data_IF_112173377236
#
_entry.id   IF_112173377236
#
_cell.length_a   1.000
_cell.length_b   1.000
_cell.length_c   1.000
_cell.angle_alpha   90.00
_cell.angle_beta   90.00
_cell.angle_gamma   90.00
#
_symmetry.space_group_name_H-M   'P 1'
#
loop_
_entity.id
_entity.type
_entity.pdbx_description
1 polymer ?
#
# COMPACT_ATOMS: atom_id res chain seq x y z
N UNK A 1 -31.93 16.74 2.79
CA UNK A 1 -30.86 17.35 3.32
C UNK A 1 -29.38 16.00 2.87
N UNK A 2 -28.92 15.91 1.89
CA UNK A 2 -28.42 15.34 1.72
C UNK A 2 -26.90 15.37 1.54
N UNK A 3 -26.57 16.67 1.47
CA UNK A 3 -25.28 17.03 1.25
C UNK A 3 -24.20 17.06 2.78
N UNK A 4 -25.47 17.60 3.51
CA UNK A 4 -24.68 16.79 5.53
C UNK A 4 -23.95 15.43 5.43
N UNK A 5 -24.60 14.17 4.85
CA UNK A 5 -23.75 13.00 4.73
C UNK A 5 -22.94 12.73 3.70
N UNK A 6 -22.83 13.36 2.75
CA UNK A 6 -21.47 13.37 1.84
C UNK A 6 -20.37 14.12 2.29
N UNK A 7 -20.45 15.69 3.09
CA UNK A 7 -19.48 16.09 3.99
C UNK A 7 -19.10 15.92 4.87
N UNK A 8 -19.36 14.64 5.76
CA UNK A 8 -19.26 14.05 7.06
C UNK A 8 -18.45 12.79 6.36
N UNK A 9 -18.60 11.94 5.14
CA UNK A 9 -18.41 10.74 4.88
C UNK A 9 -16.87 11.84 3.69
N UNK A 10 -16.88 12.63 3.22
CA UNK A 10 -15.52 13.08 2.73
C UNK A 10 -14.90 13.73 3.86
N UNK A 11 -15.46 14.62 5.48
CA UNK A 11 -14.45 14.90 6.10
C UNK A 11 -13.53 13.26 6.50
N UNK A 12 -14.56 12.22 6.68
CA UNK A 12 -13.96 10.81 7.27
C UNK A 12 -12.87 10.10 6.68
N UNK A 13 -13.23 10.56 4.97
CA UNK A 13 -12.24 9.79 3.76
C UNK A 13 -10.90 10.58 3.94
N UNK A 14 -11.09 11.98 4.37
CA UNK A 14 -9.64 12.99 4.47
C UNK A 14 -9.29 12.53 6.02
N UNK A 15 -9.57 12.20 6.85
CA UNK A 15 -8.73 12.09 8.18
C UNK A 15 -8.27 10.90 7.78
N UNK A 16 -8.47 9.94 7.33
CA UNK A 16 -8.11 8.66 6.98
C UNK A 16 -7.02 8.69 6.20
N UNK A 17 -6.89 9.52 5.39
CA UNK A 17 -6.16 9.83 4.18
C UNK A 17 -4.77 10.63 4.76
N UNK A 18 -4.81 11.71 6.05
CA UNK A 18 -3.75 12.16 6.76
C UNK A 18 -3.37 11.12 7.59
N UNK A 19 -4.06 10.23 8.26
CA UNK A 19 -3.20 9.44 8.81
C UNK A 19 -2.34 8.26 7.87
N UNK A 20 -2.98 7.73 6.71
CA UNK A 20 -2.39 6.70 5.74
C UNK A 20 -1.07 7.72 5.31
N UNK A 21 -1.48 9.13 5.35
CA UNK A 21 -0.28 9.44 4.55
C UNK A 21 1.16 10.46 5.56
N UNK A 22 0.73 10.40 6.72
CA UNK A 22 1.44 10.79 7.76
C UNK A 22 2.46 9.27 7.97
N UNK A 23 1.76 7.89 8.34
CA UNK A 23 2.24 6.65 8.64
C UNK A 23 3.21 5.96 7.77
N UNK A 24 2.85 6.37 6.00
CA UNK A 24 3.62 6.00 5.17
C UNK A 24 4.67 6.96 5.03
N UNK A 25 5.20 8.10 5.59
CA UNK A 25 5.77 8.94 5.70
C UNK A 25 6.70 8.60 6.22
N UNK A 26 6.60 8.48 8.15
CA UNK A 26 6.97 7.82 9.18
C UNK A 26 7.84 6.79 8.46
N UNK A 27 7.06 5.56 7.50
CA UNK A 27 7.91 4.35 7.40
C UNK A 27 8.70 4.45 6.25
N UNK A 28 8.58 5.39 5.23
CA UNK A 28 9.79 6.44 4.43
C UNK A 28 11.12 6.75 5.10
N UNK A 29 10.59 7.42 6.17
CA UNK A 29 11.50 8.17 6.95
C UNK A 29 12.35 6.81 7.85
N UNK A 30 11.90 6.31 8.32
CA UNK A 30 12.68 5.58 8.92
C UNK A 30 13.17 4.22 8.62
N UNK A 31 12.58 3.48 7.53
CA UNK A 31 13.15 2.32 6.49
C UNK A 31 13.78 2.67 5.44
N UNK A 32 13.25 3.60 5.15
CA UNK A 32 13.79 4.16 3.11
C UNK A 32 13.41 3.29 2.09
N UNK A 33 14.25 2.41 1.76
CA UNK A 33 13.66 1.37 0.47
C UNK A 33 13.08 0.29 1.11
N UNK A 34 13.08 -0.02 2.04
CA UNK A 34 12.59 -1.45 2.85
C UNK A 34 11.21 -0.88 3.40
N UNK A 35 10.51 0.87 2.98
CA UNK A 35 9.41 0.67 3.69
C UNK A 35 8.22 -0.24 3.11
N UNK A 36 8.52 -0.19 1.82
CA UNK A 36 7.16 -0.54 0.80
C UNK A 36 7.24 -2.44 1.49
N UNK A 37 8.71 -3.26 1.76
CA UNK A 37 8.21 -3.96 2.27
C UNK A 37 7.60 -4.55 4.31
N UNK A 38 8.64 -3.52 4.78
CA UNK A 38 7.46 -3.19 6.04
C UNK A 38 6.14 -3.01 6.26
N UNK A 39 5.95 -2.31 4.99
CA UNK A 39 4.42 -1.80 4.97
C UNK A 39 3.12 -3.57 4.43
N UNK A 40 3.88 -3.60 3.53
CA UNK A 40 3.45 -5.22 3.21
C UNK A 40 3.45 -6.62 4.26
N UNK A 41 4.26 -6.13 5.44
CA UNK A 41 4.63 -7.61 6.09
C UNK A 41 3.36 -7.24 7.27
N UNK A 42 3.18 -5.64 7.65
CA UNK A 42 1.91 -5.45 8.52
C UNK A 42 1.33 -5.62 7.75
N UNK A 43 0.54 -5.60 6.77
CA UNK A 43 -0.68 -5.75 6.12
C UNK A 43 -0.75 -7.34 6.15
N UNK A 44 -0.06 -8.05 5.70
CA UNK A 44 -0.08 -9.35 5.83
C UNK A 44 -0.18 -9.95 7.27
N UNK A 45 0.39 -9.46 8.46
CA UNK A 45 0.22 -9.76 9.50
C UNK A 45 -1.41 -9.19 10.28
N UNK A 46 -1.59 -8.07 9.89
CA UNK A 46 -2.89 -7.20 9.85
C UNK A 46 -4.29 -8.82 9.04
N UNK A 47 -4.24 -8.81 8.18
CA UNK A 47 -5.00 -10.09 7.65
C UNK A 47 -5.05 -11.82 8.73
N UNK A 48 -3.49 -11.81 8.92
CA UNK A 48 -3.61 -13.32 9.49
C UNK A 48 -3.97 -13.07 11.31
N UNK A 49 -4.54 -12.11 11.90
CA UNK A 49 -4.92 -11.63 12.79
C UNK A 49 -3.91 -11.30 14.06
N UNK A 50 -2.52 -11.55 13.46
CA UNK A 50 -1.12 -10.95 14.22
C UNK A 50 -1.04 -9.41 14.10
N UNK A 51 -2.10 -8.46 14.42
CA UNK A 51 -1.93 -6.93 14.27
C UNK A 51 -1.30 -6.71 15.78
N UNK A 52 0.04 -6.03 15.91
CA UNK A 52 0.71 -5.29 17.16
C UNK A 52 -0.19 -4.03 17.18
N UNK A 53 -1.22 -3.27 16.21
CA UNK A 53 -1.16 -1.86 16.99
C UNK A 53 -3.31 -1.99 16.22
N UNK A 54 -3.58 -2.47 17.15
CA UNK A 54 -5.51 -2.24 18.01
C UNK A 54 -6.08 -1.30 17.49
N UNK A 55 -5.37 0.37 17.48
CA UNK A 55 -5.93 1.03 16.82
C UNK A 55 -5.95 1.55 15.17
N UNK A 56 -5.24 0.42 14.63
CA UNK A 56 -5.66 0.41 12.71
C UNK A 56 -6.02 -0.81 12.53
N UNK A 57 -7.03 -0.59 11.43
CA UNK A 57 -7.70 -1.70 10.57
C UNK A 57 -6.99 -2.54 10.02
N UNK A 58 -7.57 -3.40 9.47
CA UNK A 58 -6.75 -4.44 8.75
C UNK A 58 -6.20 -3.88 7.52
N UNK A 59 -7.39 -3.08 7.02
CA UNK A 59 -7.40 -2.59 5.72
C UNK A 59 -6.54 -1.04 5.78
N UNK A 60 -5.82 -0.26 6.91
CA UNK A 60 -5.06 0.91 6.62
C UNK A 60 -3.81 0.40 6.42
N UNK A 61 -3.11 -0.81 6.85
CA UNK A 61 -1.76 -1.31 5.99
C UNK A 61 -1.76 -1.02 4.90
N UNK A 62 -3.10 -1.86 4.25
CA UNK A 62 -3.08 -2.25 2.77
C UNK A 62 -3.05 -0.45 1.94
N UNK A 63 -3.20 0.71 2.49
CA UNK A 63 -3.73 2.07 2.02
C UNK A 63 -2.23 2.19 1.84
N UNK A 64 -1.40 2.49 3.39
CA UNK A 64 -0.24 2.57 3.21
C UNK A 64 0.72 2.28 2.47
N UNK A 65 0.36 0.76 2.30
CA UNK A 65 1.74 0.01 1.14
C UNK A 65 1.77 0.82 -0.23
N UNK A 66 0.54 1.14 -0.55
CA UNK A 66 -0.19 1.68 -1.69
C UNK A 66 0.90 3.20 -1.74
N UNK A 67 0.44 3.75 -1.04
CA UNK A 67 0.76 4.77 -0.63
C UNK A 67 2.36 4.94 -0.97
N UNK A 68 2.93 4.04 -0.24
CA UNK A 68 4.30 4.14 -0.15
C UNK A 68 4.96 3.81 -1.77
N UNK A 69 4.02 2.92 -2.06
CA UNK A 69 4.87 2.70 -3.88
C UNK A 69 4.03 3.78 -4.84
N UNK A 70 3.43 4.69 -4.48
CA UNK A 70 2.73 6.01 -5.42
C UNK A 70 4.16 6.67 -4.54
N UNK A 71 4.76 7.21 -3.64
CA UNK A 71 5.80 8.03 -3.38
C UNK A 71 7.12 7.60 -3.51
N UNK A 72 7.62 6.35 -3.60
CA UNK A 72 8.55 5.68 -3.95
C UNK A 72 9.22 5.46 -5.29
N UNK A 73 7.93 5.76 -6.15
CA UNK A 73 7.94 5.30 -7.88
C UNK A 73 7.81 3.98 -8.06
N UNK A 74 7.67 2.92 -7.30
CA UNK A 74 7.34 1.66 -7.16
C UNK A 74 6.08 1.42 -7.99
N UNK A 75 6.26 1.52 -9.32
CA UNK A 75 5.09 0.79 -9.84
C UNK A 75 4.46 -0.46 -9.56
N UNK A 76 3.21 -0.25 -8.83
CA UNK A 76 2.84 -1.04 -8.06
C UNK A 76 1.73 -1.97 -10.06
N UNK A 77 2.38 -2.48 -10.65
CA UNK A 77 1.78 -2.70 -12.27
C UNK A 77 2.73 -2.74 -13.13
N UNK A 78 4.08 -2.21 -13.25
CA UNK A 78 5.05 -2.22 -14.01
C UNK A 78 5.55 -4.02 -13.90
N UNK A 79 6.26 -4.02 -12.18
CA UNK A 79 7.20 -5.28 -12.01
C UNK A 79 6.41 -6.37 -12.39
N UNK A 80 5.09 -6.35 -12.20
CA UNK A 80 4.34 -7.58 -12.41
C UNK A 80 4.27 -8.03 -13.95
N UNK A 81 4.07 -6.70 -15.08
CA UNK A 81 3.52 -7.32 -16.16
C UNK A 81 5.18 -7.19 -17.05
N UNK A 82 6.11 -6.43 -16.42
CA UNK A 82 7.67 -6.71 -16.80
C UNK A 82 8.10 -8.15 -16.38
N UNK A 83 7.47 -8.90 -15.10
CA UNK A 83 8.06 -10.39 -14.65
C UNK A 83 7.14 -11.40 -15.96
N UNK A 84 6.22 -10.99 -16.71
CA UNK A 84 5.47 -11.87 -17.19
C UNK A 84 5.58 -11.61 -18.87
N UNK A 85 6.32 -10.85 -19.41
CA UNK A 85 7.16 -10.28 -20.47
C UNK A 85 8.65 -10.95 -20.60
N UNK A 86 9.43 -10.69 -19.36
CA UNK A 86 10.81 -11.63 -19.41
C UNK A 86 10.70 -13.12 -19.31
N UNK A 87 9.08 -13.61 -18.73
CA UNK A 87 9.04 -14.99 -18.45
C UNK A 87 8.72 -15.24 -19.84
N UNK A 88 7.80 -14.67 -20.71
CA UNK A 88 7.48 -15.50 -22.14
C UNK A 88 9.27 -15.25 -22.88
N UNK A 89 9.90 -14.23 -22.77
CA UNK A 89 11.29 -14.41 -23.61
C UNK A 89 12.08 -15.69 -23.53
N UNK A 90 11.80 -16.23 -22.53
CA UNK A 90 12.70 -17.25 -22.10
C UNK A 90 12.22 -18.67 -22.48
N UNK A 91 11.04 -18.75 -22.69
CA UNK A 91 9.90 -19.95 -23.34
C UNK A 91 10.38 -20.18 -24.87
N UNK A 92 11.02 -19.63 -25.30
CA UNK A 92 11.55 -20.12 -26.85
C UNK A 92 12.41 -21.27 -26.74
N UNK A 93 12.39 -22.45 -27.02
CA UNK A 93 13.44 -23.09 -26.97
C UNK A 93 14.09 -22.90 -28.76
N UNK A 94 15.39 -22.94 -29.11
CA UNK A 94 15.91 -22.84 -30.34
C UNK A 94 15.54 -24.11 -31.09
N UNK A 95 14.80 -23.67 -32.42
CA UNK A 95 15.06 -24.57 -33.32
C UNK A 95 15.57 -24.54 -34.15
#
# INVERSE_FOLDING_TARGET
MIFGWLSRLRAARAVRRDLVERDARDLVKRFGGSAYSVARDRARAARDGRTFDANRSSAHWGKVKLRIAAMSGHAIGLDTATRWLESDDKAKPPR
#
